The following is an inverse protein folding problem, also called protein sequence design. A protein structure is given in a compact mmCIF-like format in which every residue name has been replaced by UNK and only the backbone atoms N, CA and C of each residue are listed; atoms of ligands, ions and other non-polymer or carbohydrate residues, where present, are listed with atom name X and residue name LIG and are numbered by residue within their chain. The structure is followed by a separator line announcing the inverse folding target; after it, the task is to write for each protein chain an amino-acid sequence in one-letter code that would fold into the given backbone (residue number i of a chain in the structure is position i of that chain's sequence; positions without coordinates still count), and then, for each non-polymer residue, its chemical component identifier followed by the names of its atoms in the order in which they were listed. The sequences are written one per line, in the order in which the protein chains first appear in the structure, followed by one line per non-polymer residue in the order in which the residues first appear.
data_IF_001455886656
#
_entry.id   IF_001455886656
#
_cell.length_a   1.000
_cell.length_b   1.000
_cell.length_c   1.000
_cell.angle_alpha   90.00
_cell.angle_beta   90.00
_cell.angle_gamma   90.00
#
_symmetry.space_group_name_H-M   'P 1'
#
loop_
_entity.id
_entity.type
_entity.pdbx_description
1 polymer ?
#
# COMPACT_ATOMS: atom_id res chain seq x y z
N UNK A 1 -19.70 -0.84 -34.91
CA UNK A 1 -18.88 -1.46 -34.87
C UNK A 1 -17.41 -1.10 -33.50
N UNK A 2 -17.17 0.10 -32.86
CA UNK A 2 -16.14 -0.13 -32.24
C UNK A 2 -16.38 -0.25 -30.65
N UNK A 3 -18.38 -0.15 -30.48
CA UNK A 3 -18.32 -0.78 -29.35
C UNK A 3 -19.16 -1.46 -29.07
N UNK A 4 -19.68 -2.43 -30.29
CA UNK A 4 -19.37 -4.31 -30.01
C UNK A 4 -18.17 -4.88 -29.70
N UNK A 5 -16.93 -4.17 -30.21
CA UNK A 5 -15.80 -5.06 -29.51
C UNK A 5 -15.35 -4.59 -28.13
N UNK A 6 -15.39 -3.67 -27.44
CA UNK A 6 -15.50 -3.27 -26.14
C UNK A 6 -16.14 -4.21 -25.60
N UNK A 7 -17.61 -4.75 -26.22
CA UNK A 7 -18.47 -5.18 -24.62
C UNK A 7 -18.12 -6.98 -25.04
N UNK A 8 -17.65 -7.05 -26.23
CA UNK A 8 -16.83 -8.38 -26.25
C UNK A 8 -15.41 -8.81 -26.17
N UNK A 9 -14.39 -8.12 -25.82
CA UNK A 9 -13.06 -7.84 -24.80
C UNK A 9 -13.86 -7.80 -23.35
N UNK A 10 -14.60 -6.87 -23.13
CA UNK A 10 -15.28 -7.48 -21.32
C UNK A 10 -15.55 -8.89 -21.40
N UNK A 11 -16.35 -9.44 -22.21
CA UNK A 11 -16.64 -10.49 -21.28
C UNK A 11 -16.11 -11.36 -21.40
N UNK A 12 -15.09 -11.61 -22.35
CA UNK A 12 -13.83 -12.51 -22.33
C UNK A 12 -13.45 -12.32 -20.51
N UNK A 13 -12.74 -11.48 -20.14
CA UNK A 13 -12.00 -11.11 -19.30
C UNK A 13 -12.78 -11.33 -17.88
N UNK A 14 -14.38 -11.42 -17.94
CA UNK A 14 -15.24 -11.93 -16.94
C UNK A 14 -14.98 -12.91 -17.00
N UNK A 15 -15.30 -13.79 -17.99
CA UNK A 15 -15.29 -15.24 -18.06
C UNK A 15 -14.14 -15.88 -17.62
N UNK A 16 -12.88 -15.26 -17.79
CA UNK A 16 -11.53 -15.62 -17.58
C UNK A 16 -11.76 -15.97 -15.74
N UNK A 17 -11.96 -14.56 -15.47
CA UNK A 17 -12.03 -14.82 -14.21
C UNK A 17 -13.05 -15.41 -13.63
N UNK A 18 -13.91 -15.74 -13.74
CA UNK A 18 -15.29 -16.52 -13.33
C UNK A 18 -14.65 -17.76 -13.16
N UNK A 19 -13.96 -18.93 -14.64
CA UNK A 19 -12.99 -19.84 -14.41
C UNK A 19 -11.72 -19.61 -13.70
N UNK A 20 -10.92 -18.71 -13.07
CA UNK A 20 -10.17 -18.71 -12.20
C UNK A 20 -10.53 -18.88 -10.92
N UNK A 21 -11.70 -17.98 -10.58
CA UNK A 21 -12.83 -17.89 -9.56
C UNK A 21 -13.40 -19.72 -9.32
N UNK A 22 -13.58 -20.15 -10.23
CA UNK A 22 -14.01 -21.74 -9.92
C UNK A 22 -12.97 -22.57 -9.92
N UNK A 23 -11.98 -22.43 -10.60
CA UNK A 23 -10.65 -23.43 -10.59
C UNK A 23 -10.44 -23.68 -9.00
N UNK A 24 -10.34 -22.28 -8.54
CA UNK A 24 -9.54 -22.00 -7.11
C UNK A 24 -10.42 -22.67 -6.23
N UNK A 25 -11.84 -22.63 -6.45
CA UNK A 25 -13.00 -23.32 -5.43
C UNK A 25 -12.63 -24.74 -5.28
N UNK A 26 -12.57 -25.01 -6.38
CA UNK A 26 -12.89 -26.63 -6.47
C UNK A 26 -11.16 -27.35 -5.96
N UNK A 27 -10.23 -26.48 -5.94
CA UNK A 27 -8.96 -26.84 -5.86
C UNK A 27 -9.02 -26.75 -4.15
N UNK A 28 -9.22 -26.35 -3.36
CA UNK A 28 -9.66 -25.89 -1.84
C UNK A 28 -10.26 -26.88 -1.41
N UNK A 29 -10.67 -28.10 -1.41
CA UNK A 29 -11.77 -28.58 -1.20
C UNK A 29 -12.01 -28.43 0.86
N UNK A 30 -10.79 -28.51 1.25
CA UNK A 30 -10.54 -28.65 2.89
C UNK A 30 -10.27 -27.14 3.27
N UNK A 31 -10.22 -26.16 2.66
CA UNK A 31 -10.31 -25.19 3.70
C UNK A 31 -11.81 -24.61 4.25
N UNK A 32 -12.15 -23.42 5.24
CA UNK A 32 -13.43 -23.38 5.85
C UNK A 32 -14.02 -22.51 4.25
N UNK A 33 -15.31 -22.33 4.65
CA UNK A 33 -16.31 -21.71 2.91
C UNK A 33 -16.01 -20.43 3.56
N UNK A 34 -15.87 -19.71 4.36
CA UNK A 34 -15.72 -18.36 4.33
C UNK A 34 -14.15 -17.50 4.45
N UNK A 35 -13.16 -18.70 4.43
CA UNK A 35 -12.19 -18.20 4.09
C UNK A 35 -11.84 -18.56 2.57
N UNK A 36 -12.34 -19.42 1.81
CA UNK A 36 -12.81 -19.60 0.23
C UNK A 36 -13.64 -18.08 -0.16
N UNK A 37 -14.74 -17.74 0.36
CA UNK A 37 -15.41 -16.52 0.31
C UNK A 37 -14.38 -15.39 0.09
N UNK A 38 -13.86 -15.51 1.17
CA UNK A 38 -12.96 -14.77 1.43
C UNK A 38 -11.52 -13.89 0.41
N UNK A 39 -11.34 -15.27 -0.03
CA UNK A 39 -9.95 -14.79 -0.77
C UNK A 39 -10.78 -14.86 -2.53
N UNK A 40 -11.93 -15.13 -2.82
CA UNK A 40 -12.31 -14.68 -3.94
C UNK A 40 -12.75 -13.12 -4.06
N UNK A 41 -13.26 -12.70 -2.86
CA UNK A 41 -13.13 -10.98 -2.79
C UNK A 41 -12.13 -10.80 -3.41
N UNK A 42 -10.83 -10.72 -2.23
CA UNK A 42 -9.59 -10.70 -2.25
C UNK A 42 -9.29 -10.55 -4.03
N UNK A 43 -9.45 -11.30 -4.61
CA UNK A 43 -9.44 -11.55 -5.91
C UNK A 43 -10.25 -10.93 -7.03
N UNK A 44 -11.36 -10.55 -6.69
CA UNK A 44 -12.51 -9.32 -7.05
C UNK A 44 -11.87 -8.15 -7.01
N UNK A 45 -11.64 -7.50 -5.79
CA UNK A 45 -11.10 -6.35 -5.27
C UNK A 45 -10.06 -5.80 -5.90
N UNK A 46 -8.93 -7.15 -5.92
CA UNK A 46 -7.99 -6.56 -6.10
C UNK A 46 -7.89 -6.46 -7.88
N UNK A 47 -8.82 -7.17 -8.85
CA UNK A 47 -8.89 -6.85 -10.33
C UNK A 47 -9.48 -5.62 -10.70
N UNK A 48 -10.93 -5.08 -9.84
CA UNK A 48 -11.53 -4.24 -10.07
C UNK A 48 -10.42 -2.89 -9.17
N UNK A 49 -9.35 -3.05 -8.36
CA UNK A 49 -8.13 -2.00 -8.08
C UNK A 49 -7.27 -1.77 -9.37
N UNK A 50 -6.88 -2.76 -10.17
CA UNK A 50 -6.10 -2.84 -11.12
C UNK A 50 -6.17 -2.20 -12.39
N UNK A 51 -7.74 -2.71 -12.73
CA UNK A 51 -8.80 -2.11 -14.08
C UNK A 51 -8.82 -0.63 -13.30
N UNK A 52 -9.19 -0.33 -12.31
CA UNK A 52 -9.66 1.24 -11.98
C UNK A 52 -8.04 1.81 -12.09
N UNK A 53 -6.38 1.65 -11.92
CA UNK A 53 -6.06 2.42 -12.08
C UNK A 53 -5.78 3.19 -13.13
N UNK A 54 -5.77 4.47 -13.56
CA UNK A 54 -5.36 4.80 -14.44
C UNK A 54 -7.06 5.34 -15.01
N UNK A 55 -7.87 5.29 -15.19
CA UNK A 55 -9.36 5.16 -15.02
C UNK A 55 -10.09 6.04 -14.44
N UNK A 56 -9.70 5.92 -12.78
CA UNK A 56 -10.52 6.39 -11.76
C UNK A 56 -8.93 6.46 -10.43
N UNK A 57 -9.40 7.54 -9.16
CA UNK A 57 -8.64 7.15 -7.89
C UNK A 57 -9.20 5.80 -7.19
N UNK A 58 -8.52 4.66 -7.20
CA UNK A 58 -9.09 3.47 -6.40
C UNK A 58 -8.67 3.61 -5.44
N UNK A 59 -8.88 4.68 -4.34
CA UNK A 59 -8.70 4.43 -2.62
C UNK A 59 -9.41 3.67 -2.35
N UNK A 60 -10.95 3.67 -2.45
CA UNK A 60 -12.06 2.90 -2.36
C UNK A 60 -11.57 1.31 -2.13
N UNK A 61 -11.13 1.14 -3.47
CA UNK A 61 -10.65 -0.48 -3.62
C UNK A 61 -9.37 -1.10 -3.11
N UNK A 62 -8.55 0.38 -2.72
CA UNK A 62 -7.35 0.14 -2.34
C UNK A 62 -7.30 0.21 -0.52
N UNK A 63 -8.81 1.01 -0.13
CA UNK A 63 -8.40 0.54 1.52
C UNK A 63 -9.16 -1.38 1.96
N UNK A 64 -10.14 -1.58 0.82
CA UNK A 64 -10.85 -3.12 0.77
C UNK A 64 -9.54 -3.86 0.58
N UNK A 65 -8.75 -3.79 -0.13
CA UNK A 65 -7.99 -4.55 -0.55
C UNK A 65 -6.94 -4.69 0.61
N UNK A 66 -6.14 -3.65 1.14
CA UNK A 66 -5.62 -3.95 2.40
C UNK A 66 -6.37 -4.55 3.82
N UNK A 67 -7.38 -4.30 4.04
CA UNK A 67 -8.39 -4.66 5.01
C UNK A 67 -8.39 -6.62 4.81
N UNK A 68 -8.84 -6.98 3.66
CA UNK A 68 -8.35 -8.31 2.49
C UNK A 68 -7.51 -8.99 3.20
N UNK A 69 -6.47 -8.52 2.36
CA UNK A 69 -4.97 -8.89 2.61
C UNK A 69 -4.51 -8.78 4.54
N UNK A 70 -4.82 -8.03 5.35
CA UNK A 70 -4.61 -8.03 6.53
C UNK A 70 -5.33 -8.70 7.64
N UNK A 71 -7.15 -8.72 7.17
CA UNK A 71 -8.03 -9.31 8.10
C UNK A 71 -8.03 -10.62 7.91
N UNK A 72 -8.10 -11.11 6.15
CA UNK A 72 -8.81 -12.07 6.25
C UNK A 72 -7.65 -13.41 5.12
N UNK A 73 -6.65 -12.87 4.21
CA UNK A 73 -5.63 -13.48 3.04
C UNK A 73 -4.56 -13.93 4.47
N UNK A 74 -3.72 -12.95 5.07
CA UNK A 74 -2.95 -13.43 6.37
C UNK A 74 -3.30 -14.16 7.41
N UNK A 75 -4.39 -14.17 8.05
CA UNK A 75 -4.75 -14.95 9.07
C UNK A 75 -5.38 -16.51 8.18
N UNK A 76 -5.96 -16.59 6.93
CA UNK A 76 -5.55 -17.68 6.60
C UNK A 76 -4.89 -18.38 6.16
N UNK A 77 -3.58 -17.94 5.85
CA UNK A 77 -2.06 -18.00 5.46
C UNK A 77 -1.49 -19.09 6.86
N UNK A 78 -2.04 -17.81 8.10
CA UNK A 78 -1.58 -18.34 9.22
C UNK A 78 -2.07 -19.63 9.98
N UNK A 79 -3.69 -20.17 9.86
CA UNK A 79 -4.28 -20.99 9.98
C UNK A 79 -3.94 -22.49 9.49
N UNK A 80 -4.05 -22.40 7.78
CA UNK A 80 -3.95 -23.14 7.17
C UNK A 80 -2.65 -23.83 6.19
N UNK A 81 -1.90 -22.80 6.72
CA UNK A 81 -0.46 -23.18 6.04
C UNK A 81 0.64 -23.28 7.03
N UNK A 82 0.62 -22.18 8.34
CA UNK A 82 1.63 -22.27 9.34
C UNK A 82 1.43 -22.65 10.11
N UNK A 83 -0.18 -23.57 10.37
CA UNK A 83 -0.27 -24.06 11.51
C UNK A 83 -0.31 -23.33 12.81
N UNK A 84 -0.63 -22.42 12.98
CA UNK A 84 -0.58 -20.85 13.91
C UNK A 84 1.00 -21.15 14.54
N UNK A 85 1.83 -21.45 14.04
CA UNK A 85 3.07 -21.43 14.58
C UNK A 85 4.06 -20.10 13.84
N UNK A 86 3.67 -18.93 14.56
CA UNK A 86 3.65 -17.49 14.08
C UNK A 86 4.17 -17.02 15.36
N UNK A 87 5.19 -16.19 15.02
CA UNK A 87 5.19 -14.87 16.57
C UNK A 87 3.74 -14.20 17.20
N UNK A 88 2.95 -13.71 16.28
CA UNK A 88 1.40 -13.23 16.78
C UNK A 88 0.80 -14.50 16.26
N UNK A 89 0.42 -15.85 17.13
CA UNK A 89 -0.72 -16.51 16.64
C UNK A 89 -2.14 -16.00 17.48
N UNK A 90 -2.81 -16.53 16.26
CA UNK A 90 -4.39 -16.34 16.30
C UNK A 90 -5.08 -17.19 17.52
N UNK A 91 -5.82 -16.21 18.31
CA UNK A 91 -6.05 -16.58 19.66
C UNK A 91 -7.57 -17.34 19.79
N UNK A 92 -8.21 -16.93 18.51
CA UNK A 92 -9.65 -17.47 18.39
C UNK A 92 -9.39 -18.37 17.11
N UNK A 93 -10.33 -19.44 17.27
CA UNK A 93 -10.11 -20.94 16.02
C UNK A 93 -10.98 -19.88 14.68
N UNK A 94 -10.17 -20.37 13.64
CA UNK A 94 -10.73 -19.91 12.41
C UNK A 94 -12.51 -19.61 11.67
N UNK A 95 -13.29 -20.38 12.29
CA UNK A 95 -14.49 -20.48 12.22
C UNK A 95 -15.43 -19.11 12.68
N UNK A 96 -14.52 -19.37 13.63
CA UNK A 96 -15.50 -17.89 14.93
C UNK A 96 -14.41 -16.59 14.11
N UNK A 97 -13.17 -16.54 13.75
CA UNK A 97 -12.59 -15.22 13.60
C UNK A 97 -13.11 -14.88 12.36
N UNK A 98 -12.87 -15.84 11.27
CA UNK A 98 -12.78 -15.38 9.58
C UNK A 98 -14.63 -15.39 9.43
N UNK A 99 -15.72 -16.27 9.74
CA UNK A 99 -17.01 -15.91 9.44
C UNK A 99 -17.84 -14.24 10.14
N UNK A 100 -17.08 -13.78 11.22
CA UNK A 100 -16.73 -12.49 11.99
C UNK A 100 -16.61 -11.73 10.98
N UNK A 101 -15.09 -11.52 10.50
CA UNK A 101 -14.39 -10.47 9.72
C UNK A 101 -14.79 -10.30 8.47
N UNK A 102 -15.69 -11.65 7.99
CA UNK A 102 -15.88 -11.44 6.35
C UNK A 102 -17.44 -10.78 6.47
N UNK A 103 -18.04 -11.00 7.38
CA UNK A 103 -19.25 -10.24 7.81
C UNK A 103 -19.29 -8.96 8.03
N UNK A 104 -18.30 -8.39 8.84
CA UNK A 104 -18.38 -6.84 8.90
C UNK A 104 -17.28 -6.48 7.82
N UNK A 105 -16.48 -7.16 6.90
CA UNK A 105 -16.10 -6.28 5.66
C UNK A 105 -16.93 -6.34 4.56
N UNK A 106 -17.95 -7.30 4.00
CA UNK A 106 -18.72 -6.54 3.65
C UNK A 106 -19.94 -5.87 3.52
N UNK A 107 -20.43 -5.70 5.01
CA UNK A 107 -20.89 -4.51 5.32
C UNK A 107 -20.30 -3.48 4.93
N UNK A 108 -19.06 -3.27 5.66
CA UNK A 108 -18.09 -2.19 5.27
C UNK A 108 -17.86 -1.55 3.56
N UNK A 109 -17.77 -2.91 2.89
CA UNK A 109 -17.40 -2.75 1.41
C UNK A 109 -19.11 -2.00 1.16
N UNK A 110 -19.96 -2.34 1.60
CA UNK A 110 -21.25 -2.11 1.23
C UNK A 110 -21.89 -0.56 1.34
N UNK A 111 -21.42 -0.55 2.52
CA UNK A 111 -20.93 0.86 3.25
C UNK A 111 -20.68 2.19 2.32
N UNK A 112 -18.75 1.59 1.82
CA UNK A 112 -17.68 2.10 1.11
C UNK A 112 -18.49 2.60 -0.60
N UNK A 113 -19.05 1.49 -0.88
CA UNK A 113 -19.80 1.78 -2.18
C UNK A 113 -20.95 2.68 -2.35
N UNK A 114 -21.76 2.39 -1.67
CA UNK A 114 -23.29 3.17 -1.12
C UNK A 114 -23.40 4.43 -1.75
N UNK A 115 -23.30 4.89 -2.99
CA UNK A 115 -23.79 6.16 -3.51
C UNK A 115 -24.26 7.16 -3.42
N UNK A 116 -23.80 7.93 -1.72
CA UNK A 116 -24.48 8.79 -1.18
C UNK A 116 -24.73 9.94 -1.96
N UNK A 117 -23.86 10.33 -2.88
CA UNK A 117 -23.96 11.54 -4.11
C UNK A 117 -23.88 11.48 -5.18
N UNK A 118 -24.75 11.89 -5.84
CA UNK A 118 -25.34 11.45 -7.37
C UNK A 118 -24.13 12.50 -8.56
N UNK A 119 -23.19 13.03 -7.87
CA UNK A 119 -22.55 13.98 -9.02
C UNK A 119 -20.90 12.83 -9.54
N UNK A 120 -21.21 12.16 -10.71
CA UNK A 120 -19.62 11.33 -11.10
C UNK A 120 -18.99 12.19 -11.67
N UNK A 121 -17.55 12.71 -10.96
CA UNK A 121 -16.70 13.72 -11.47
C UNK A 121 -16.51 12.92 -12.93
N UNK A 122 -16.53 13.92 -13.93
CA UNK A 122 -16.23 13.26 -15.44
C UNK A 122 -14.41 13.43 -15.32
N UNK A 123 -13.82 12.72 -15.18
CA UNK A 123 -12.14 12.31 -14.90
C UNK A 123 -12.07 12.86 -16.22
N UNK A 124 -12.31 12.65 -17.72
CA UNK A 124 -12.09 12.84 -19.13
C UNK A 124 -11.75 14.71 -19.21
N UNK A 125 -12.77 15.18 -18.40
CA UNK A 125 -12.83 16.66 -18.21
C UNK A 125 -11.91 17.25 -17.77
N UNK A 126 -11.78 16.95 -16.22
CA UNK A 126 -10.85 17.22 -16.03
C UNK A 126 -9.41 16.73 -16.38
N UNK A 127 -8.74 15.85 -17.18
CA UNK A 127 -7.75 15.32 -17.92
C UNK A 127 -7.57 16.34 -19.11
N UNK A 128 -8.75 16.56 -19.50
CA UNK A 128 -8.71 17.35 -20.96
C UNK A 128 -8.19 19.35 -20.31
N UNK A 129 -8.53 19.66 -19.40
CA UNK A 129 -8.23 21.03 -18.83
C UNK A 129 -6.77 21.26 -18.20
N UNK A 130 -6.44 19.64 -17.28
CA UNK A 130 -5.04 19.73 -16.95
C UNK A 130 -4.26 19.66 -18.23
N UNK A 131 -4.15 19.48 -19.29
CA UNK A 131 -3.75 19.69 -20.58
C UNK A 131 -3.53 21.03 -21.28
N UNK A 132 -4.84 21.62 -21.18
CA UNK A 132 -4.69 22.74 -21.81
C UNK A 132 -4.31 23.94 -20.91
N UNK A 133 -4.02 23.74 -19.86
CA UNK A 133 -3.02 24.40 -18.70
C UNK A 133 -1.77 24.19 -18.61
N UNK A 134 -0.62 23.46 -19.60
CA UNK A 134 -0.19 22.78 -19.13
C UNK A 134 0.99 23.79 -19.12
N UNK A 135 1.41 24.95 -19.52
CA UNK A 135 2.16 26.29 -19.34
C UNK A 135 2.19 26.89 -17.23
N UNK A 136 1.12 26.50 -17.24
CA UNK A 136 0.90 27.34 -15.99
C UNK A 136 1.14 26.48 -14.88
N UNK A 137 0.58 24.80 -15.20
CA UNK A 137 1.04 23.46 -14.98
C UNK A 137 2.76 23.65 -14.46
N UNK A 138 3.58 23.37 -15.47
CA UNK A 138 5.05 23.82 -15.22
C UNK A 138 5.55 24.86 -13.95
N UNK A 139 5.47 25.72 -14.52
CA UNK A 139 5.31 26.88 -13.23
C UNK A 139 4.79 26.64 -12.06
N UNK A 140 3.63 26.63 -11.98
CA UNK A 140 3.43 26.01 -10.48
C UNK A 140 3.48 25.09 -9.95
N UNK A 141 4.07 24.00 -11.15
CA UNK A 141 4.35 22.74 -10.09
C UNK A 141 5.74 22.89 -9.97
N UNK A 142 6.80 23.78 -10.19
CA UNK A 142 7.79 24.19 -9.80
C UNK A 142 8.31 25.26 -8.35
N UNK A 143 7.16 26.13 -8.46
CA UNK A 143 6.86 26.80 -6.94
C UNK A 143 6.28 25.75 -5.83
N UNK A 144 5.51 24.80 -6.20
CA UNK A 144 5.14 24.02 -5.06
C UNK A 144 6.36 22.97 -4.58
N UNK A 145 7.18 22.95 -5.53
CA UNK A 145 8.73 21.87 -5.50
C UNK A 145 9.60 22.61 -4.28
N UNK A 146 9.66 23.39 -4.90
CA UNK A 146 10.77 25.00 -4.16
C UNK A 146 10.26 25.29 -2.69
N UNK A 147 8.90 25.50 -2.87
CA UNK A 147 8.28 25.62 -1.39
C UNK A 147 7.93 24.64 -0.60
N UNK A 148 8.02 23.11 -1.10
CA UNK A 148 7.82 21.67 -0.28
C UNK A 148 9.15 21.56 0.20
N UNK A 149 10.15 21.88 -0.77
CA UNK A 149 11.78 21.67 -0.60
C UNK A 149 12.52 22.71 0.82
N UNK A 150 11.61 24.20 0.93
CA UNK A 150 12.45 25.05 1.88
C UNK A 150 11.22 24.64 2.88
N UNK A 151 10.58 24.09 2.68
CA UNK A 151 9.72 24.18 4.51
C UNK A 151 10.16 22.35 4.94
N UNK A 152 10.94 21.99 4.26
CA UNK A 152 11.86 20.28 4.62
C UNK A 152 12.78 20.44 5.14
N UNK A 153 13.16 21.80 5.00
CA UNK A 153 14.53 22.38 5.89
C UNK A 153 14.59 22.91 7.18
N UNK A 154 13.24 23.73 6.41
CA UNK A 154 12.42 24.43 8.37
C UNK A 154 11.93 23.79 9.26
N UNK A 155 11.48 22.51 8.74
CA UNK A 155 10.71 21.66 9.54
C UNK A 155 11.74 21.59 10.90
N UNK A 156 12.40 21.30 10.99
CA UNK A 156 13.31 21.31 12.14
C UNK A 156 13.50 22.02 13.38
N UNK A 157 13.48 23.64 12.91
CA UNK A 157 13.31 24.66 13.75
C UNK A 157 12.28 25.10 14.09
N UNK A 158 11.26 24.89 13.78
CA UNK A 158 9.43 25.24 14.01
C UNK A 158 9.39 24.51 15.70
N UNK A 159 8.89 25.64 16.42
CA UNK A 159 7.89 24.47 17.60
C UNK A 159 7.29 23.91 17.25
N UNK A 160 7.14 22.70 18.37
CA UNK A 160 6.10 21.77 18.09
C UNK A 160 5.12 21.71 17.53
N UNK A 161 3.92 22.84 17.82
CA UNK A 161 2.82 22.94 17.35
C UNK A 161 2.73 22.73 15.98
N UNK A 162 3.77 23.53 15.36
CA UNK A 162 3.34 24.15 13.68
C UNK A 162 3.71 23.39 13.07
N UNK A 163 5.11 22.43 13.41
CA UNK A 163 5.74 21.27 13.05
C UNK A 163 4.86 20.03 12.47
N UNK A 164 3.87 19.62 12.34
CA UNK A 164 2.81 19.18 11.61
C UNK A 164 2.38 19.61 10.12
N UNK A 165 2.02 21.52 10.65
CA UNK A 165 1.52 22.10 9.61
C UNK A 165 2.29 22.42 8.09
N UNK A 166 3.84 22.45 8.93
CA UNK A 166 5.26 22.75 8.34
C UNK A 166 5.24 21.39 7.77
N UNK A 167 5.36 20.32 8.08
CA UNK A 167 4.97 18.84 7.37
C UNK A 167 4.17 18.84 6.24
N UNK A 168 3.09 19.17 6.59
CA UNK A 168 1.61 19.28 5.20
C UNK A 168 2.89 20.09 3.95
N UNK A 169 3.11 21.38 4.41
CA UNK A 169 3.56 22.04 2.86
C UNK A 169 4.92 21.43 2.52
N UNK A 170 5.72 20.96 3.20
CA UNK A 170 6.50 19.84 3.19
C UNK A 170 6.17 18.90 1.67
N UNK A 171 5.72 18.16 2.17
CA UNK A 171 4.39 17.66 1.23
C UNK A 171 4.07 17.69 -0.20
N UNK A 172 4.11 19.38 -0.24
CA UNK A 172 3.67 19.84 -1.38
C UNK A 172 4.45 19.43 -2.61
N UNK A 173 5.92 19.19 -1.88
CA UNK A 173 6.93 18.98 -3.61
C UNK A 173 6.24 17.64 -4.42
N UNK A 174 5.55 16.91 -4.03
CA UNK A 174 5.27 15.55 -4.17
C UNK A 174 3.92 15.76 -4.98
N UNK A 175 2.90 16.87 -4.92
CA UNK A 175 2.11 17.37 -5.39
C UNK A 175 2.83 17.98 -6.79
N UNK A 176 3.62 18.94 -6.68
CA UNK A 176 4.35 19.60 -7.50
C UNK A 176 4.65 18.84 -9.00
N UNK A 177 5.59 17.83 -8.37
CA UNK A 177 5.92 16.49 -9.22
C UNK A 177 4.95 16.02 -10.15
N UNK A 178 3.40 15.83 -9.67
CA UNK A 178 2.47 15.69 -10.34
C UNK A 178 2.10 16.61 -11.21
N UNK A 179 1.68 17.43 -11.15
CA UNK A 179 1.71 19.13 -11.82
C UNK A 179 3.01 18.59 -12.85
N UNK A 180 3.83 18.94 -12.66
CA UNK A 180 4.84 19.13 -13.75
C UNK A 180 4.83 17.67 -14.38
N UNK A 181 4.60 16.78 -13.81
CA UNK A 181 4.63 15.15 -14.87
C UNK A 181 3.44 15.66 -15.97
N UNK A 182 2.38 15.75 -15.97
CA UNK A 182 1.48 16.89 -16.77
C UNK A 182 2.34 17.65 -17.97
N UNK A 183 2.99 18.42 -17.27
CA UNK A 183 3.59 19.69 -17.84
C UNK A 183 4.57 19.49 -19.30
N UNK A 184 4.32 20.71 -20.24
CA UNK A 184 5.23 20.71 -21.40
C UNK A 184 6.96 21.80 -20.78
N UNK A 185 7.35 21.43 -19.50
CA UNK A 185 8.85 22.16 -18.59
C UNK A 185 9.71 21.36 -19.37
N UNK A 186 10.53 21.67 -20.39
CA UNK A 186 11.46 20.76 -20.74
C UNK A 186 12.15 19.98 -19.85
N UNK A 187 12.42 20.39 -18.23
CA UNK A 187 13.34 19.63 -17.16
C UNK A 187 12.63 19.04 -16.53
N UNK A 188 11.41 18.63 -16.84
CA UNK A 188 10.60 17.97 -15.70
C UNK A 188 10.67 17.00 -15.40
N UNK A 189 11.75 15.72 -16.01
CA UNK A 189 11.97 14.71 -15.39
C UNK A 189 13.23 14.77 -14.55
N UNK A 190 13.94 15.80 -14.77
CA UNK A 190 14.82 16.46 -13.84
C UNK A 190 14.46 16.57 -12.10
N UNK A 191 13.43 17.49 -12.17
CA UNK A 191 13.07 18.11 -11.21
C UNK A 191 11.85 17.13 -10.32
N UNK A 192 11.54 15.79 -11.27
CA UNK A 192 10.98 14.63 -10.21
C UNK A 192 11.89 13.62 -9.92
N UNK A 193 13.00 13.53 -10.43
CA UNK A 193 14.53 12.96 -10.35
C UNK A 193 14.52 13.48 -9.35
N UNK A 194 15.09 14.76 -8.82
CA UNK A 194 15.16 15.21 -7.53
C UNK A 194 14.13 15.09 -6.44
N UNK A 195 13.45 15.19 -6.69
CA UNK A 195 11.94 14.88 -5.54
C UNK A 195 12.02 13.55 -4.84
N UNK A 196 12.48 12.56 -6.08
CA UNK A 196 12.08 11.10 -5.74
C UNK A 196 13.72 11.13 -5.35
N UNK A 197 14.58 11.00 -5.70
CA UNK A 197 15.84 10.78 -5.18
C UNK A 197 16.10 11.54 -3.73
N UNK A 198 15.66 12.65 -3.12
CA UNK A 198 15.84 13.47 -2.05
C UNK A 198 14.79 12.47 -1.31
N UNK A 199 13.51 12.25 -1.63
CA UNK A 199 12.39 11.11 -0.78
C UNK A 199 13.01 9.76 -0.55
N UNK A 200 14.09 9.29 -1.60
CA UNK A 200 14.62 7.47 -1.17
C UNK A 200 15.44 7.75 -0.30
N UNK A 201 16.59 9.13 0.00
CA UNK A 201 17.67 9.09 0.59
C UNK A 201 17.26 9.54 1.55
N UNK A 202 16.08 10.08 2.20
CA UNK A 202 15.33 10.27 3.47
C UNK A 202 14.78 9.55 3.99
N UNK A 203 13.86 8.69 2.94
CA UNK A 203 13.42 7.65 3.67
C UNK A 203 14.20 6.23 4.34
N UNK A 204 15.54 5.93 3.59
CA UNK A 204 16.24 4.76 3.36
C UNK A 204 16.84 5.90 4.80
N UNK A 205 18.30 6.73 5.26
CA UNK A 205 18.36 7.34 6.05
C UNK A 205 17.82 7.30 7.34
N UNK A 206 16.35 7.50 7.20
CA UNK A 206 15.34 7.18 8.54
C UNK A 206 14.96 5.66 9.05
N UNK A 207 15.03 5.14 7.96
CA UNK A 207 14.22 3.52 8.07
C UNK A 207 13.00 3.55 8.07
N UNK A 208 12.21 4.73 7.51
CA UNK A 208 10.70 5.16 7.46
C UNK A 208 10.48 4.76 6.18
N UNK A 209 9.97 3.31 5.44
CA UNK A 209 9.80 3.02 3.95
C UNK A 209 8.39 3.46 3.85
N UNK A 210 7.38 3.53 4.59
CA UNK A 210 6.16 4.14 4.61
C UNK A 210 5.68 5.02 4.02
N UNK A 211 6.55 6.26 3.65
CA UNK A 211 6.20 7.52 2.57
C UNK A 211 6.87 7.06 1.24
N UNK A 212 7.63 6.47 1.05
CA UNK A 212 8.10 6.00 -0.18
C UNK A 212 7.33 5.17 -0.73
N UNK A 213 6.65 4.09 -0.31
CA UNK A 213 5.41 3.37 -1.16
C UNK A 213 4.41 4.27 -1.27
N UNK A 214 3.64 5.36 -0.28
CA UNK A 214 2.73 5.94 -0.30
C UNK A 214 3.08 7.06 -1.44
N UNK A 215 4.13 7.84 -1.86
CA UNK A 215 4.33 8.85 -2.69
C UNK A 215 4.53 7.67 -4.24
N UNK A 216 5.28 7.03 -4.37
CA UNK A 216 5.41 6.14 -5.38
C UNK A 216 4.11 5.71 -6.01
N UNK A 217 3.19 5.41 -4.67
CA UNK A 217 2.06 4.37 -5.41
C UNK A 217 1.06 5.85 -6.02
N UNK A 218 1.28 6.58 -5.34
CA UNK A 218 0.28 7.97 -5.57
C UNK A 218 0.70 8.17 -6.74
N UNK A 219 2.27 8.34 -7.47
CA UNK A 219 2.69 8.91 -9.02
C UNK A 219 2.31 7.79 -9.78
N UNK A 220 2.47 5.85 -9.42
CA UNK A 220 2.04 4.88 -10.27
C UNK A 220 0.62 4.96 -10.69
N UNK A 221 -0.34 5.92 -10.17
CA UNK A 221 -1.45 6.07 -10.59
C UNK A 221 -1.58 7.18 -11.21
N UNK A 222 -1.18 8.26 -10.91
CA UNK A 222 -0.89 9.72 -11.97
C UNK A 222 -0.21 9.21 -13.33
N UNK A 223 0.78 8.47 -13.36
CA UNK A 223 1.43 7.61 -14.50
C UNK A 223 0.34 6.97 -15.54
N UNK A 224 -0.24 5.93 -14.30
CA UNK A 224 -1.30 5.34 -15.04
C UNK A 224 -2.25 5.94 -15.81
N UNK A 225 -2.68 6.94 -15.17
CA UNK A 225 -3.24 7.69 -16.24
C UNK A 225 -2.94 8.41 -17.67
N UNK A 226 -1.88 9.30 -17.30
CA UNK A 226 -1.24 10.01 -18.48
C UNK A 226 -0.50 9.00 -19.65
N UNK A 227 -0.62 7.57 -19.15
CA UNK A 227 0.11 6.77 -20.11
C UNK A 227 -1.01 5.76 -20.67
N UNK A 228 -2.11 6.02 -19.83
CA UNK A 228 -3.25 5.00 -20.16
C UNK A 228 -2.81 3.40 -20.62
N UNK A 229 -1.93 2.92 -19.32
CA UNK A 229 -1.07 1.85 -19.49
C UNK A 229 -2.39 0.44 -19.23
N UNK A 230 -1.87 -0.86 -19.95
CA UNK A 230 -2.85 -1.84 -19.99
C UNK A 230 -3.17 -2.37 -18.88
N UNK A 231 -3.84 -3.39 -18.83
CA UNK A 231 -3.71 -4.62 -17.42
C UNK A 231 -2.75 -5.28 -17.20
N UNK A 232 -2.00 -5.83 -18.15
CA UNK A 232 -1.05 -6.27 -17.82
C UNK A 232 0.70 -5.79 -17.21
N UNK A 233 0.57 -4.65 -17.54
CA UNK A 233 1.60 -3.89 -17.42
C UNK A 233 1.43 -3.11 -16.14
N UNK A 234 -0.07 -2.88 -15.80
CA UNK A 234 -0.30 -2.62 -14.48
C UNK A 234 0.02 -3.37 -13.38
N UNK A 235 -0.47 -4.88 -13.77
CA UNK A 235 -0.18 -6.00 -12.85
C UNK A 235 1.25 -6.37 -12.63
N UNK A 236 2.20 -6.37 -13.91
CA UNK A 236 3.28 -6.28 -13.69
C UNK A 236 4.23 -5.46 -12.67
N UNK A 237 3.40 -3.90 -12.93
CA UNK A 237 4.39 -3.31 -11.49
C UNK A 237 3.46 -3.75 -10.49
N UNK A 238 2.38 -3.78 -10.10
CA UNK A 238 2.35 -4.14 -8.91
C UNK A 238 2.57 -5.28 -8.17
N UNK A 239 2.91 -6.41 -8.89
CA UNK A 239 3.84 -7.84 -8.33
C UNK A 239 5.19 -7.07 -7.92
N UNK A 240 6.07 -6.47 -9.03
CA UNK A 240 7.09 -5.82 -8.64
C UNK A 240 7.36 -5.06 -7.58
N UNK A 241 6.12 -4.19 -6.68
CA UNK A 241 6.08 -3.23 -6.20
C UNK A 241 5.91 -4.11 -4.94
N UNK A 242 5.06 -5.42 -4.49
CA UNK A 242 4.86 -6.57 -3.76
C UNK A 242 6.45 -6.76 -3.16
N UNK A 243 6.82 -7.55 -4.70
CA UNK A 243 8.48 -7.77 -4.26
C UNK A 243 9.25 -7.05 -3.82
N UNK A 244 9.46 -5.98 -4.12
CA UNK A 244 10.26 -4.76 -3.37
C UNK A 244 9.86 -4.24 -2.05
N UNK A 245 8.61 -4.38 -1.89
CA UNK A 245 8.01 -4.34 -0.12
C UNK A 245 8.49 -5.09 0.32
N UNK A 246 8.32 -6.59 -0.07
CA UNK A 246 8.93 -7.77 0.65
C UNK A 246 10.74 -7.64 0.65
N UNK A 247 10.79 -7.44 0.10
CA UNK A 247 11.82 -7.65 -0.01
C UNK A 247 13.09 -6.45 0.90
N UNK A 248 12.60 -5.39 0.74
CA UNK A 248 12.68 -4.37 2.29
C UNK A 248 12.63 -4.51 3.34
N UNK A 249 11.28 -5.72 3.60
CA UNK A 249 10.97 -6.01 4.85
C UNK A 249 11.78 -7.10 5.45
N UNK A 250 12.55 -7.94 4.39
CA UNK A 250 13.55 -9.02 4.86
C UNK A 250 14.23 -8.56 6.29
N UNK A 251 14.86 -7.47 5.73
CA UNK A 251 16.39 -7.16 6.68
C UNK A 251 15.93 -5.14 7.18
N UNK A 252 14.77 -4.99 7.31
CA UNK A 252 14.00 -3.78 7.27
C UNK A 252 14.57 -3.52 9.20
N UNK A 253 14.39 -4.78 10.02
CA UNK A 253 14.24 -4.73 11.21
C UNK A 253 16.12 -4.64 11.74
N UNK A 254 17.24 -5.50 11.11
CA UNK A 254 18.07 -5.52 11.40
C UNK A 254 18.84 -4.43 10.99
N UNK A 255 18.50 -3.73 9.83
CA UNK A 255 18.70 -2.12 9.76
C UNK A 255 18.44 -1.45 10.48
N UNK A 256 17.37 -0.85 11.17
CA UNK A 256 16.89 -0.37 12.25
C UNK A 256 17.70 -0.54 13.16
N UNK A 257 18.26 -2.13 13.69
CA UNK A 257 18.74 -1.78 14.69
C UNK A 257 20.14 -1.56 14.70
N UNK A 258 20.72 -1.49 13.59
CA UNK A 258 21.93 -0.95 13.38
C UNK A 258 22.06 1.05 13.45
N UNK A 259 21.17 1.29 12.52
CA UNK A 259 20.85 2.99 12.17
C UNK A 259 19.98 3.71 13.44
N UNK A 260 19.33 2.91 14.53
CA UNK A 260 18.86 3.73 15.75
C UNK A 260 19.54 3.08 17.11
N UNK A 261 19.47 1.86 17.06
CA UNK A 261 19.99 1.36 18.53
C UNK A 261 21.77 1.17 18.60
N UNK A 262 22.10 1.52 17.15
CA UNK A 262 23.67 1.38 16.93
C UNK A 262 24.75 -0.09 17.24
N UNK A 263 23.07 -1.14 17.03
CA UNK A 263 23.82 -2.44 17.20
C UNK A 263 24.11 -3.06 16.04
N UNK A 264 25.35 -3.20 15.74
CA UNK A 264 25.82 -4.26 15.13
C UNK A 264 27.53 -4.25 14.75
N UNK A 265 28.31 -5.31 14.11
CA UNK A 265 29.76 -5.10 13.70
C UNK A 265 30.16 -3.90 12.45
N UNK A 266 28.89 -3.93 12.06
CA UNK A 266 29.00 -2.48 10.62
C UNK A 266 28.85 -1.11 11.01
N UNK A 267 28.82 -0.91 12.87
CA UNK A 267 28.89 0.14 13.69
C UNK A 267 30.38 0.63 14.46
N UNK A 268 31.57 -0.38 14.16
CA UNK A 268 32.73 -0.37 14.49
C UNK A 268 34.10 0.67 13.95
N UNK A 269 33.40 0.95 12.46
CA UNK A 269 33.75 2.49 12.31
C UNK A 269 33.03 3.54 12.53
N UNK A 270 32.91 4.24 12.95
CA UNK A 270 32.04 5.49 13.15
C UNK A 270 31.83 6.03 12.03
N UNK A 271 32.63 5.81 10.54
CA UNK A 271 32.50 6.50 9.28
C UNK A 271 31.64 6.22 8.38
N UNK A 272 30.60 5.53 8.35
CA UNK A 272 29.36 5.08 7.06
C UNK A 272 27.97 5.63 7.40
N UNK A 273 27.74 6.35 6.63
CA UNK A 273 26.15 6.76 6.41
C UNK A 273 25.10 5.80 6.83
N UNK A 274 24.06 5.62 7.15
CA UNK A 274 23.00 5.12 6.70
C UNK A 274 22.84 4.48 5.82
N UNK A 275 22.74 5.26 4.63
CA UNK A 275 22.45 4.81 3.35
C UNK A 275 23.35 3.52 2.95
N UNK A 276 24.78 3.74 3.08
CA UNK A 276 25.98 2.67 2.87
C UNK A 276 25.66 1.30 3.30
N UNK A 277 25.05 1.55 4.97
CA UNK A 277 24.72 0.30 5.21
C UNK A 277 23.55 -0.35 4.77
N UNK A 278 22.38 0.35 4.34
CA UNK A 278 21.41 0.16 3.61
C UNK A 278 21.77 -0.63 2.43
N UNK A 279 22.51 -0.32 1.39
CA UNK A 279 23.14 -0.86 0.52
C UNK A 279 24.05 -2.16 0.33
N UNK A 280 24.43 -2.11 1.84
CA UNK A 280 25.30 -3.16 2.18
C UNK A 280 24.14 -4.32 2.47
N UNK A 281 23.41 -3.87 3.46
CA UNK A 281 22.92 -4.90 4.01
C UNK A 281 21.56 -5.50 2.90
N UNK A 282 20.85 -4.95 2.13
CA UNK A 282 20.51 -4.91 0.47
C UNK A 282 21.24 -6.00 -0.75
N UNK A 283 22.56 -5.72 -0.55
CA UNK A 283 23.36 -6.63 -1.13
C UNK A 283 23.53 -7.74 -0.81
N UNK A 284 24.07 -7.85 0.53
CA UNK A 284 24.23 -8.72 1.12
C UNK A 284 23.21 -10.18 1.25
N UNK A 285 21.79 -9.37 1.62
CA UNK A 285 20.73 -9.91 1.30
C UNK A 285 20.08 -10.39 -0.20
N UNK A 286 20.48 -9.99 -1.32
CA UNK A 286 20.44 -10.08 -2.78
C UNK A 286 21.32 -11.18 -3.11
N UNK A 287 22.38 -11.17 -2.80
CA UNK A 287 23.85 -12.34 -2.79
C UNK A 287 23.18 -13.75 -2.25
N UNK A 288 22.78 -13.45 -1.07
CA UNK A 288 22.31 -14.99 0.07
C UNK A 288 20.82 -14.75 0.00
N UNK A 289 20.52 -15.30 -1.67
CA UNK A 289 18.75 -16.10 -1.74
C UNK A 289 18.37 -17.06 -0.66
N UNK A 290 19.17 -17.59 0.19
CA UNK A 290 18.75 -18.84 0.32
C UNK A 290 17.96 -18.22 1.89
N UNK A 291 18.76 -17.06 3.07
CA UNK A 291 17.96 -16.33 3.43
C UNK A 291 17.04 -15.47 3.57
N UNK A 292 16.42 -15.67 2.11
CA UNK A 292 15.26 -14.97 1.32
C UNK A 292 13.96 -15.54 1.63
N UNK A 293 14.41 -17.26 1.41
CA UNK A 293 13.37 -18.27 1.82
C UNK A 293 12.91 -19.02 3.07
N UNK A 294 14.10 -18.37 3.86
CA UNK A 294 14.05 -19.03 5.33
C UNK A 294 12.30 -18.85 5.41
N UNK A 295 11.76 -19.76 6.68
CA UNK A 295 10.73 -19.73 7.18
C UNK A 295 10.47 -18.77 8.13
N UNK A 296 11.27 -18.66 8.62
CA UNK A 296 11.72 -17.68 10.04
C UNK A 296 11.01 -15.84 9.14
N UNK A 297 11.69 -15.75 7.91
CA UNK A 297 11.57 -14.25 6.74
C UNK A 297 10.34 -14.34 6.87
N UNK A 298 10.08 -15.63 5.81
CA UNK A 298 8.41 -15.67 5.55
C UNK A 298 7.01 -15.67 6.78
N UNK A 299 7.53 -16.26 7.78
CA UNK A 299 6.55 -16.55 8.73
C UNK A 299 6.06 -14.93 9.40
N UNK A 300 7.43 -14.19 9.82
CA UNK A 300 7.76 -12.62 10.38
C UNK A 300 6.51 -11.82 9.46
N UNK A 301 6.73 -12.14 8.19
CA UNK A 301 6.19 -11.23 6.99
C UNK A 301 5.27 -11.33 7.43
N UNK A 302 4.61 -12.74 7.38
CA UNK A 302 2.98 -12.96 7.26
C UNK A 302 2.76 -12.82 8.51
N UNK A 303 3.18 -12.66 9.50
CA UNK A 303 2.65 -12.16 11.67
C UNK A 303 2.31 -10.84 11.72
N UNK A 304 3.88 -9.55 10.22
CA UNK A 304 3.24 -8.39 10.25
C UNK A 304 2.40 -8.21 9.38
N UNK A 305 1.97 -8.58 8.29
CA UNK A 305 0.92 -8.43 7.76
C UNK A 305 -0.60 -8.78 8.12
N UNK A 306 -0.39 -9.83 8.80
CA UNK A 306 -1.85 -10.54 9.54
C UNK A 306 -2.07 -9.48 11.17
N UNK A 307 -2.98 -8.39 10.77
CA UNK A 307 -4.00 -7.73 11.92
C UNK A 307 -4.89 -8.48 12.83
N UNK A 308 -5.22 -9.42 11.95
CA UNK A 308 -6.08 -9.96 12.65
C UNK A 308 -5.81 -10.63 14.16
N UNK A 309 -4.57 -10.66 14.50
CA UNK A 309 -4.56 -11.30 15.68
C UNK A 309 -4.71 -9.93 17.20
N UNK A 310 -4.77 -9.36 16.32
CA UNK A 310 -4.96 -8.00 17.25
C UNK A 310 -6.13 -8.01 17.32
N UNK A 311 -7.30 -7.97 16.49
CA UNK A 311 -8.54 -8.58 16.62
C UNK A 311 -9.07 -9.53 17.12
N UNK A 312 -8.60 -10.65 17.13
CA UNK A 312 -9.14 -11.95 18.18
C UNK A 312 -8.69 -12.21 19.01
N UNK A 313 -7.45 -11.08 19.92
CA UNK A 313 -7.40 -10.90 21.26
C UNK A 313 -8.40 -10.20 21.76
N UNK A 314 -8.80 -8.64 21.18
CA UNK A 314 -10.18 -8.27 21.24
C UNK A 314 -11.41 -8.92 21.24
N UNK A 315 -11.57 -9.99 20.40
CA UNK A 315 -12.48 -10.66 20.81
C UNK A 315 -12.45 -11.82 21.77
N UNK A 316 -11.26 -12.45 22.35
CA UNK A 316 -11.42 -12.99 23.93
C UNK A 316 -11.36 -12.51 24.64
N UNK A 317 -10.92 -10.79 24.63
CA UNK A 317 -11.00 -10.14 25.91
C UNK A 317 -11.99 -9.26 26.00
N UNK A 318 -12.78 -8.93 25.44
CA UNK A 318 -14.11 -8.45 25.27
C UNK A 318 -15.29 -9.17 24.84
N UNK A 319 -16.40 -9.41 25.59
CA UNK A 319 -16.77 -8.96 27.04
C UNK A 319 -16.08 -9.56 28.35
N UNK A 320 -15.33 -10.46 27.96
CA UNK A 320 -15.13 -11.96 29.28
C UNK A 320 -14.18 -10.96 30.47
N UNK A 321 -13.63 -10.07 30.04
CA UNK A 321 -12.36 -9.18 30.86
C UNK A 321 -13.16 -7.88 31.12
N UNK A 322 -13.45 -6.97 29.93
CA UNK A 322 -13.70 -5.89 30.51
C UNK A 322 -15.45 -5.97 29.45
N UNK A 323 -16.07 -5.19 29.88
CA UNK A 323 -17.40 -4.96 28.98
C UNK A 323 -17.15 -3.54 27.94
N UNK A 324 -18.50 -4.17 26.52
CA UNK A 324 -18.33 -3.11 25.92
C UNK A 324 -18.73 -1.59 26.53
N UNK A 325 -17.81 -0.94 25.97
CA UNK A 325 -17.94 0.30 26.03
C UNK A 325 -18.70 1.50 25.73
N UNK A 326 -19.79 1.01 25.01
CA UNK A 326 -21.22 1.59 24.18
C UNK A 326 -21.07 2.73 23.58
N UNK A 327 -19.85 3.24 23.02
CA UNK A 327 -19.35 4.54 22.53
C UNK A 327 -19.06 5.78 23.92
N UNK A 328 -19.00 5.32 24.75
CA UNK A 328 -18.73 6.34 26.26
C UNK A 328 -17.28 7.55 25.56
N UNK A 329 -16.58 6.08 25.51
CA UNK A 329 -14.99 7.07 24.88
C UNK A 329 -15.29 7.64 24.15
N UNK A 330 -15.90 7.76 22.81
CA UNK A 330 -16.22 8.47 21.13
C UNK A 330 -17.15 10.04 22.55
N UNK A 331 -17.40 10.19 22.93
CA UNK A 331 -18.36 10.96 23.98
C UNK A 331 -17.92 11.86 25.01
N UNK A 332 -16.21 11.13 25.50
CA UNK A 332 -15.72 12.13 26.41
C UNK A 332 -14.42 12.70 25.57
N UNK A 333 -14.15 12.01 24.24
CA UNK A 333 -13.07 12.65 23.58
C UNK A 333 -13.69 13.99 23.12
#
# INVERSE_FOLDING_TARGET
MKDQKNTIVSNNHMVVLLTMLLSGWVIFTDIYIYSKLGLILFTVITLLFLNGLGRKIPIKELIVLIMLMQMVVSPIIVFDYLYNKVHYPMVVGEQYYISYVFFCIVLFIIGLFLPLHRQKPNILKTISNINESAPFNGKFGVVLIIFGLLAGTIVDYVPGTFRFAVFLIENCKYIGAFYLFFSNNRYKYLWILVVYSMLTYTTIGGGLFINLFIWTFLFAIVAAFKYKVNLLVKTGFFIIGIFIAFFIQSFKTEYREVIWEGKGQAYSEQTRTNQEVFVEMATERALDTKSLYEYSNYSNFISRLNQGWILAKVLIHVPANEPFTNGEVFLSD
#
